data_IF_996353945211
#
_entry.id   IF_996353945211
#
_cell.length_a   1.000
_cell.length_b   1.000
_cell.length_c   1.000
_cell.angle_alpha   90.00
_cell.angle_beta   90.00
_cell.angle_gamma   90.00
#
_symmetry.space_group_name_H-M   'P 1'
#
loop_
_entity.id
_entity.type
_entity.pdbx_description
1 polymer ?
#
# COMPACT_ATOMS: atom_id res chain seq x y z
N UNK A 1 45.52 8.78 38.43
CA UNK A 1 45.90 7.37 38.30
C UNK A 1 45.61 6.87 37.12
N UNK A 2 46.55 6.19 36.27
CA UNK A 2 47.13 6.11 35.04
C UNK A 2 46.51 5.66 33.88
N UNK A 3 45.92 5.86 32.57
CA UNK A 3 46.59 5.65 31.32
C UNK A 3 46.43 5.01 30.54
N UNK A 4 46.63 5.34 29.24
CA UNK A 4 46.82 4.27 27.91
C UNK A 4 45.49 3.44 27.31
N UNK A 5 44.94 3.72 26.56
CA UNK A 5 44.85 3.79 24.98
C UNK A 5 45.33 2.59 24.08
N UNK A 6 44.82 2.31 23.03
CA UNK A 6 44.89 1.80 21.72
C UNK A 6 44.75 0.34 21.71
N UNK A 7 44.17 -0.15 21.26
CA UNK A 7 44.67 -0.54 19.80
C UNK A 7 43.11 -1.15 18.68
N UNK A 8 42.60 -0.21 17.29
CA UNK A 8 42.52 -1.86 16.56
C UNK A 8 43.99 -2.15 15.75
N UNK A 9 44.12 -3.41 15.63
CA UNK A 9 43.23 -4.00 14.13
C UNK A 9 43.44 -4.99 14.27
N UNK A 10 42.47 -5.60 12.94
CA UNK A 10 42.14 -7.15 12.39
C UNK A 10 41.73 -6.82 10.91
N UNK A 11 42.96 -6.83 9.89
CA UNK A 11 42.65 -7.10 9.04
C UNK A 11 43.24 -8.49 8.37
N UNK A 12 42.52 -9.60 7.33
CA UNK A 12 43.04 -10.61 6.80
C UNK A 12 42.16 -11.67 6.60
N UNK A 13 41.75 -12.18 6.02
CA UNK A 13 42.84 -12.54 4.47
C UNK A 13 42.07 -12.87 3.02
N UNK A 14 42.21 -12.61 1.99
CA UNK A 14 41.73 -13.39 0.77
C UNK A 14 41.74 -14.72 0.60
N UNK A 15 40.88 -15.03 -0.10
CA UNK A 15 40.62 -16.45 -0.61
C UNK A 15 39.91 -16.47 -1.69
N UNK A 16 40.21 -16.56 -3.28
CA UNK A 16 40.09 -16.52 -4.17
C UNK A 16 40.22 -17.85 -4.97
N UNK A 17 38.86 -19.04 -5.18
CA UNK A 17 39.36 -20.54 -5.27
C UNK A 17 38.59 -19.90 -6.84
N UNK A 18 40.08 -20.53 -7.68
CA UNK A 18 40.08 -20.88 -9.10
C UNK A 18 40.44 -21.95 -9.55
N UNK A 19 38.99 -22.82 -9.67
CA UNK A 19 39.23 -24.65 -9.87
C UNK A 19 38.99 -24.82 -11.42
N UNK A 20 39.99 -24.54 -12.04
CA UNK A 20 40.12 -24.95 -14.00
C UNK A 20 39.34 -26.59 -13.86
N UNK A 21 39.01 -26.89 -14.52
CA UNK A 21 38.81 -28.31 -15.60
C UNK A 21 38.73 -27.43 -17.42
N UNK A 22 39.92 -28.09 -17.32
CA UNK A 22 40.18 -27.96 -19.01
C UNK A 22 39.82 -29.66 -19.96
N UNK A 23 38.92 -29.30 -20.68
CA UNK A 23 38.88 -30.35 -21.38
C UNK A 23 39.20 -29.82 -22.79
N UNK A 24 40.20 -30.31 -23.95
CA UNK A 24 40.27 -29.65 -25.20
C UNK A 24 39.90 -29.99 -26.14
N UNK A 25 39.54 -29.46 -27.20
CA UNK A 25 39.27 -29.79 -28.48
C UNK A 25 39.89 -28.96 -29.44
N UNK A 26 40.77 -29.23 -30.33
CA UNK A 26 41.05 -28.52 -31.08
C UNK A 26 40.57 -27.32 -32.27
N UNK A 27 40.54 -26.96 -32.49
CA UNK A 27 39.64 -26.06 -33.73
C UNK A 27 40.63 -24.59 -34.10
N UNK A 28 41.03 -24.63 -35.23
CA UNK A 28 41.69 -23.63 -35.82
C UNK A 28 41.03 -22.43 -36.80
N UNK A 29 41.18 -21.34 -36.30
CA UNK A 29 40.37 -20.52 -36.36
C UNK A 29 41.01 -18.75 -35.78
N UNK A 30 41.67 -17.90 -37.06
CA UNK A 30 41.69 -17.06 -37.55
C UNK A 30 42.10 -16.01 -36.09
N UNK A 31 43.04 -14.87 -35.58
CA UNK A 31 43.05 -14.11 -34.80
C UNK A 31 42.01 -12.65 -34.52
N UNK A 32 41.63 -12.52 -33.99
CA UNK A 32 40.70 -11.10 -33.85
C UNK A 32 41.18 -10.48 -32.39
N UNK A 33 41.94 -9.31 -32.82
CA UNK A 33 42.10 -8.15 -32.02
C UNK A 33 41.61 -8.26 -30.36
N UNK A 34 41.98 -8.13 -29.24
CA UNK A 34 41.82 -7.85 -28.02
C UNK A 34 42.44 -6.23 -28.08
N UNK A 35 41.08 -5.59 -27.53
CA UNK A 35 41.07 -3.81 -27.24
C UNK A 35 41.14 -3.83 -25.70
N UNK A 36 42.03 -2.88 -24.88
CA UNK A 36 41.98 -2.96 -23.64
C UNK A 36 40.66 -1.90 -23.26
N UNK A 37 40.48 -2.39 -21.95
CA UNK A 37 39.85 -1.55 -21.38
C UNK A 37 40.35 -0.84 -20.21
N UNK A 38 40.16 0.39 -20.22
CA UNK A 38 40.28 1.81 -19.73
C UNK A 38 38.98 1.92 -18.75
N UNK A 39 39.04 1.99 -17.49
CA UNK A 39 39.10 2.86 -15.85
C UNK A 39 37.36 3.42 -16.62
N UNK A 40 37.12 3.22 -15.27
CA UNK A 40 35.87 4.27 -14.27
C UNK A 40 36.11 3.50 -13.21
N UNK A 41 36.31 4.90 -12.37
CA UNK A 41 36.18 4.61 -10.72
C UNK A 41 34.87 4.42 -9.98
N UNK A 42 34.46 4.03 -9.01
CA UNK A 42 34.04 3.66 -7.71
C UNK A 42 33.84 5.39 -7.44
N UNK A 43 32.53 5.64 -7.73
CA UNK A 43 31.63 6.75 -6.58
C UNK A 43 30.41 6.08 -6.84
N UNK A 44 30.14 5.46 -5.81
CA UNK A 44 28.67 5.43 -5.47
C UNK A 44 27.94 6.76 -4.32
N UNK A 45 28.24 7.59 -4.73
CA UNK A 45 27.76 8.49 -3.84
C UNK A 45 26.26 8.21 -3.59
N UNK A 46 26.25 7.71 -1.84
CA UNK A 46 24.80 7.44 -1.59
C UNK A 46 23.81 8.80 -1.14
N UNK A 47 23.65 9.80 -2.32
CA UNK A 47 22.66 10.91 -1.91
C UNK A 47 21.72 9.92 -1.74
N UNK A 48 21.21 9.99 -0.17
CA UNK A 48 20.04 9.98 0.63
C UNK A 48 19.16 10.85 0.02
N UNK A 49 18.52 10.45 -0.96
CA UNK A 49 16.86 11.24 -1.78
C UNK A 49 16.01 11.02 -0.49
N UNK A 50 15.80 12.25 0.46
CA UNK A 50 14.71 12.06 1.17
C UNK A 50 13.44 11.82 0.57
N UNK A 51 13.09 10.64 0.68
CA UNK A 51 11.14 10.16 0.23
C UNK A 51 10.96 11.25 -0.13
N UNK A 52 10.51 11.92 -0.97
CA UNK A 52 9.43 13.30 -0.67
C UNK A 52 8.25 12.37 -1.29
N UNK A 53 7.20 13.05 -1.16
CA UNK A 53 6.02 12.76 -1.48
C UNK A 53 5.46 11.06 -1.05
N UNK A 54 4.40 11.36 0.20
CA UNK A 54 3.22 9.93 0.17
C UNK A 54 2.40 9.66 -1.53
N UNK A 55 3.39 9.37 -2.25
CA UNK A 55 2.31 9.10 -3.58
C UNK A 55 1.25 8.38 -3.72
N UNK A 56 0.06 8.94 -4.28
CA UNK A 56 -1.20 8.26 -4.26
C UNK A 56 -1.33 6.73 -4.76
N UNK A 57 -0.27 5.84 -3.90
CA UNK A 57 -0.41 4.49 -3.22
C UNK A 57 0.21 3.69 -1.90
N UNK A 58 0.43 5.21 -0.90
CA UNK A 58 1.08 4.85 -0.06
C UNK A 58 0.25 4.45 1.29
N UNK A 59 -1.29 5.14 0.59
CA UNK A 59 -2.69 4.38 1.78
C UNK A 59 -3.14 3.24 1.11
N UNK A 60 -3.19 2.65 0.13
CA UNK A 60 -3.46 1.76 -0.01
C UNK A 60 -2.74 0.61 0.29
N UNK A 61 -1.33 0.61 -0.02
CA UNK A 61 -0.21 0.05 0.60
C UNK A 61 -0.34 -0.07 1.34
N UNK A 62 -0.16 0.69 2.42
CA UNK A 62 -0.77 0.64 4.10
C UNK A 62 -1.43 -0.64 4.54
N UNK A 63 -3.20 -0.23 3.81
CA UNK A 63 -4.12 -1.34 3.71
C UNK A 63 -3.71 -2.71 3.68
N UNK A 64 -2.98 -2.59 2.39
CA UNK A 64 -2.68 -3.92 2.15
C UNK A 64 -1.80 -5.20 2.65
N UNK A 65 -0.54 -4.19 3.39
CA UNK A 65 0.22 -4.40 4.51
C UNK A 65 -0.48 -4.97 5.61
N UNK A 66 -1.23 -3.99 6.40
CA UNK A 66 -2.13 -4.09 7.62
C UNK A 66 -3.41 -5.99 7.21
N UNK A 67 -3.58 -5.80 6.09
CA UNK A 67 -4.31 -7.13 5.55
C UNK A 67 -3.79 -8.08 5.49
N UNK A 68 -2.47 -8.12 4.68
CA UNK A 68 -1.22 -9.07 5.11
C UNK A 68 -0.68 -9.20 6.30
N UNK A 69 -0.51 -8.55 7.22
CA UNK A 69 0.04 -9.01 8.57
C UNK A 69 -0.87 -10.98 9.02
N UNK A 70 0.04 -11.09 9.26
CA UNK A 70 -0.28 -12.59 9.66
C UNK A 70 -1.53 -12.39 11.01
N UNK A 71 -0.93 -11.37 12.48
CA UNK A 71 -1.92 -11.73 12.76
C UNK A 71 -3.48 -10.87 12.85
N UNK A 72 -3.53 -9.83 11.66
CA UNK A 72 -4.71 -9.29 10.99
C UNK A 72 -5.22 -10.40 10.09
N UNK A 73 -4.49 -11.48 9.40
CA UNK A 73 -5.30 -12.26 7.98
C UNK A 73 -6.22 -13.12 8.96
N UNK A 74 -5.55 -14.04 10.35
CA UNK A 74 -6.22 -14.44 10.87
C UNK A 74 -7.66 -14.33 11.50
N UNK A 75 -7.35 -12.86 12.02
CA UNK A 75 -9.02 -12.33 12.83
C UNK A 75 -9.98 -11.71 11.58
N UNK A 76 -9.66 -11.78 10.49
CA UNK A 76 -10.14 -11.01 8.83
C UNK A 76 -10.90 -12.36 8.74
N UNK A 77 -10.45 -13.16 8.61
CA UNK A 77 -10.95 -15.01 8.82
C UNK A 77 -12.26 -14.93 9.54
N UNK A 78 -11.55 -15.24 10.30
CA UNK A 78 -12.88 -15.21 12.01
C UNK A 78 -14.19 -14.37 11.63
N UNK A 79 -13.21 -12.71 11.25
CA UNK A 79 -14.60 -11.82 10.99
C UNK A 79 -15.83 -12.43 9.91
N UNK A 80 -14.71 -12.62 9.28
CA UNK A 80 -15.82 -12.24 7.55
C UNK A 80 -16.83 -13.86 8.02
N UNK A 81 -16.87 -14.95 8.78
CA UNK A 81 -17.46 -15.61 9.04
C UNK A 81 -18.64 -15.43 10.04
N UNK A 82 -18.28 -13.90 10.82
CA UNK A 82 -19.57 -13.87 11.68
C UNK A 82 -20.16 -12.65 10.75
N UNK A 83 -21.55 -12.75 11.25
CA UNK A 83 -22.63 -12.33 11.02
C UNK A 83 -22.89 -11.04 11.22
N UNK A 84 -22.69 -10.04 10.39
CA UNK A 84 -22.55 -8.33 10.42
C UNK A 84 -21.34 -8.04 11.35
N UNK A 85 -21.02 -6.37 11.21
CA UNK A 85 -20.27 -5.85 12.33
C UNK A 85 -18.58 -5.80 12.00
N UNK A 86 -18.01 -7.05 11.01
CA UNK A 86 -17.06 -7.16 9.98
C UNK A 86 -16.68 -5.95 9.69
N UNK A 87 -17.74 -4.98 8.66
CA UNK A 87 -16.73 -3.52 8.50
C UNK A 87 -16.66 -2.79 9.43
N UNK A 88 -17.61 -2.98 10.08
CA UNK A 88 -17.07 -1.76 10.91
C UNK A 88 -15.87 -1.88 11.96
N UNK A 89 -15.49 -3.45 12.68
CA UNK A 89 -14.39 -3.45 12.96
C UNK A 89 -13.41 -3.41 11.87
N UNK A 90 -13.85 -3.38 10.73
CA UNK A 90 -12.26 -3.46 9.51
C UNK A 90 -12.02 -1.81 9.74
N UNK A 91 -12.65 -0.84 9.67
CA UNK A 91 -13.17 0.43 9.85
C UNK A 91 -12.42 1.07 11.36
N UNK A 92 -12.39 0.18 12.67
CA UNK A 92 -11.75 0.38 13.86
C UNK A 92 -10.16 0.44 13.41
N UNK A 93 -9.93 -1.34 12.96
CA UNK A 93 -8.74 -1.55 12.71
C UNK A 93 -7.74 -0.73 12.28
N UNK A 94 -8.30 -0.62 10.66
CA UNK A 94 -7.59 0.32 10.04
C UNK A 94 -7.58 1.85 10.33
N UNK A 95 -8.29 2.44 10.76
CA UNK A 95 -7.87 3.78 11.49
C UNK A 95 -6.80 3.70 12.85
N UNK A 96 -6.97 2.91 13.37
CA UNK A 96 -6.06 2.98 14.72
C UNK A 96 -4.84 2.87 13.53
N UNK A 97 -4.43 1.38 12.98
CA UNK A 97 -3.60 1.27 12.60
C UNK A 97 -2.62 2.75 11.20
N UNK A 98 -3.68 2.76 10.68
CA UNK A 98 -3.43 4.30 9.82
C UNK A 98 -2.81 5.33 10.78
N UNK A 99 -3.30 5.36 11.83
CA UNK A 99 -3.22 6.89 12.78
C UNK A 99 -1.84 6.63 13.20
N UNK A 100 -1.49 4.93 13.88
CA UNK A 100 -0.07 4.29 14.17
C UNK A 100 0.84 4.85 13.01
N UNK A 101 0.75 4.46 11.95
CA UNK A 101 1.89 4.45 10.88
C UNK A 101 1.94 5.72 9.94
N UNK A 102 0.88 6.47 10.19
CA UNK A 102 1.08 7.98 9.51
C UNK A 102 0.69 9.19 10.20
N UNK A 103 -0.09 9.01 10.87
CA UNK A 103 -0.71 10.19 12.20
C UNK A 103 0.82 10.79 13.30
N UNK A 104 1.62 9.04 13.67
CA UNK A 104 2.76 8.95 14.87
C UNK A 104 3.67 10.15 13.82
N UNK A 105 3.77 10.83 12.93
CA UNK A 105 5.03 11.43 12.51
C UNK A 105 4.42 13.19 12.20
N UNK A 106 2.73 13.37 12.90
CA UNK A 106 2.28 14.55 12.67
C UNK A 106 1.56 14.69 11.87
N UNK A 107 1.69 13.91 10.45
CA UNK A 107 1.59 14.13 9.61
C UNK A 107 -0.03 14.03 8.57
N UNK A 108 -0.74 13.31 9.08
CA UNK A 108 -1.81 12.68 9.04
C UNK A 108 -2.84 12.81 10.37
N UNK A 109 -3.81 13.08 10.21
CA UNK A 109 -5.09 13.22 11.18
C UNK A 109 -6.30 12.31 10.69
N UNK A 110 -6.38 11.17 11.39
CA UNK A 110 -7.96 10.14 10.81
C UNK A 110 -8.98 9.92 11.36
N UNK A 111 -9.74 9.99 10.79
CA UNK A 111 -11.33 10.48 11.81
C UNK A 111 -12.10 9.44 10.76
N UNK A 112 -13.06 9.19 11.82
CA UNK A 112 -14.27 7.97 10.88
C UNK A 112 -15.45 8.39 11.12
N UNK A 113 -15.87 7.92 10.42
CA UNK A 113 -17.89 8.91 10.57
C UNK A 113 -17.93 10.06 10.39
N UNK A 114 -17.42 10.35 9.15
CA UNK A 114 -17.50 12.31 9.24
C UNK A 114 -18.38 12.67 7.84
N UNK A 115 -19.40 13.83 8.60
CA UNK A 115 -20.21 14.07 7.65
C UNK A 115 -19.41 15.23 6.47
N UNK A 116 -19.16 14.43 5.06
CA UNK A 116 -18.25 14.79 4.22
C UNK A 116 -19.13 15.71 3.12
N UNK A 117 -19.85 14.92 2.91
CA UNK A 117 -21.09 15.24 1.84
C UNK A 117 -22.21 16.64 1.65
N UNK A 118 -22.54 17.07 1.28
CA UNK A 118 -23.25 18.56 1.33
C UNK A 118 -24.54 18.24 0.95
N UNK A 119 -25.59 18.77 1.80
CA UNK A 119 -27.04 18.55 1.64
C UNK A 119 -27.67 17.23 2.41
N UNK A 120 -27.01 16.40 3.07
CA UNK A 120 -27.09 15.47 3.75
C UNK A 120 -26.90 14.90 4.57
N UNK A 121 -26.86 14.18 5.73
CA UNK A 121 -26.20 13.51 6.65
C UNK A 121 -25.25 12.31 6.68
N UNK A 122 -24.99 12.32 4.79
CA UNK A 122 -24.17 10.79 4.25
C UNK A 122 -22.76 11.12 5.20
N UNK A 123 -22.33 9.83 5.95
CA UNK A 123 -20.91 10.10 6.39
C UNK A 123 -19.79 9.06 5.43
N UNK A 124 -18.71 9.69 5.22
CA UNK A 124 -17.59 8.44 4.98
C UNK A 124 -17.18 7.33 6.33
N UNK A 125 -16.86 6.86 6.08
CA UNK A 125 -16.03 5.66 6.38
C UNK A 125 -15.02 6.02 7.40
N UNK A 126 -13.73 6.36 6.30
CA UNK A 126 -12.87 7.58 7.35
C UNK A 126 -12.31 8.39 6.07
N UNK A 127 -11.94 9.17 6.76
CA UNK A 127 -11.33 10.48 6.27
C UNK A 127 -9.83 10.72 6.96
N UNK A 128 -9.17 10.74 5.92
CA UNK A 128 -7.52 11.17 6.45
C UNK A 128 -7.58 12.88 5.41
N UNK A 129 -6.59 13.26 6.36
CA UNK A 129 -6.25 14.51 6.30
C UNK A 129 -5.42 15.15 6.68
N UNK A 130 -4.33 15.01 5.69
CA UNK A 130 -2.69 15.06 5.71
C UNK A 130 -2.15 16.60 5.67
N UNK A 131 -1.01 16.94 6.20
CA UNK A 131 -0.48 18.08 6.15
C UNK A 131 0.84 17.98 5.52
N UNK A 132 1.19 18.79 4.30
CA UNK A 132 1.99 18.64 3.39
C UNK A 132 3.27 19.49 3.96
N UNK A 133 4.35 19.30 3.65
CA UNK A 133 5.82 20.00 4.07
C UNK A 133 5.24 21.50 4.17
N UNK A 134 4.86 21.84 2.46
CA UNK A 134 3.99 23.22 2.49
C UNK A 134 3.56 24.15 3.47
N UNK A 135 2.68 23.08 4.25
CA UNK A 135 1.34 23.82 4.99
C UNK A 135 -0.05 23.09 5.04
N UNK A 136 0.15 22.84 3.22
CA UNK A 136 -1.58 22.96 2.70
C UNK A 136 -1.60 21.41 3.47
N UNK A 137 -3.17 21.50 3.28
CA UNK A 137 -4.15 20.13 3.46
C UNK A 137 -4.08 19.25 2.16
N UNK A 138 -4.25 18.37 2.03
CA UNK A 138 -4.69 17.45 1.19
C UNK A 138 -5.64 16.30 2.00
N UNK A 139 -6.97 15.81 1.56
CA UNK A 139 -8.09 15.16 2.17
C UNK A 139 -7.95 13.59 1.76
N UNK A 140 -8.13 12.76 1.64
CA UNK A 140 -8.72 11.44 1.16
C UNK A 140 -9.93 10.90 1.92
N UNK A 141 -10.63 10.85 1.08
CA UNK A 141 -12.29 10.52 2.19
C UNK A 141 -12.55 8.87 1.43
N UNK A 142 -12.38 7.57 2.40
CA UNK A 142 -13.22 6.19 1.86
C UNK A 142 -14.76 6.31 2.32
N UNK A 143 -15.01 5.45 1.15
CA UNK A 143 -15.62 4.49 1.46
C UNK A 143 -14.91 3.14 1.48
N UNK A 144 -15.44 2.35 2.46
CA UNK A 144 -14.92 1.02 2.36
C UNK A 144 -16.37 -0.07 2.75
N UNK A 145 -16.18 -1.14 1.42
CA UNK A 145 -17.54 -2.09 1.45
C UNK A 145 -17.00 -3.49 1.93
N UNK A 146 -17.04 -4.39 2.91
CA UNK A 146 -16.78 -5.69 3.14
C UNK A 146 -17.51 -6.76 2.95
N UNK A 147 -17.49 -7.57 2.06
CA UNK A 147 -18.01 -9.44 1.57
C UNK A 147 -18.05 -9.64 3.55
N UNK A 148 -19.44 -10.56 3.78
CA UNK A 148 -19.43 -11.14 4.83
C UNK A 148 -19.81 -12.72 4.00
N UNK A 149 -20.03 -13.75 4.75
CA UNK A 149 -21.03 -14.84 4.44
C UNK A 149 -22.60 -14.35 5.07
N UNK A 150 -22.94 -12.97 5.23
CA UNK A 150 -24.04 -12.88 5.70
C UNK A 150 -24.83 -11.65 4.62
N UNK A 151 -24.16 -11.38 4.14
CA UNK A 151 -24.00 -10.23 2.74
C UNK A 151 -23.75 -10.42 1.86
N UNK A 152 -23.28 -11.51 1.09
CA UNK A 152 -22.58 -12.11 0.18
C UNK A 152 -23.74 -11.51 -1.02
N UNK A 153 -24.65 -11.94 -0.91
CA UNK A 153 -26.11 -11.32 -1.71
C UNK A 153 -26.11 -10.29 -2.25
N UNK A 154 -26.15 -9.11 -1.53
CA UNK A 154 -26.56 -7.78 -1.53
C UNK A 154 -24.80 -7.04 -1.88
N UNK A 155 -23.58 -7.62 -1.41
CA UNK A 155 -22.61 -6.91 -1.32
C UNK A 155 -21.86 -6.08 -2.64
N UNK A 156 -22.56 -6.99 -3.86
CA UNK A 156 -21.86 -5.90 -5.47
C UNK A 156 -22.91 -4.96 -5.49
N UNK A 157 -24.42 -4.96 -4.96
CA UNK A 157 -25.24 -3.77 -4.86
C UNK A 157 -24.93 -2.77 -4.22
N UNK A 158 -24.50 -3.04 -2.27
CA UNK A 158 -24.01 -1.94 -1.95
C UNK A 158 -22.26 -1.78 -2.11
N UNK A 159 -21.43 -1.78 -3.13
CA UNK A 159 -20.52 -1.65 -3.53
C UNK A 159 -20.83 -0.19 -4.85
N UNK A 160 -21.62 -0.86 -5.63
CA UNK A 160 -22.32 -0.28 -6.73
C UNK A 160 -23.13 1.02 -6.32
N UNK A 161 -23.51 1.55 -4.94
CA UNK A 161 -24.21 2.19 -4.06
C UNK A 161 -23.30 2.95 -3.70
N UNK A 162 -22.16 2.52 -3.11
CA UNK A 162 -20.62 3.82 -2.68
C UNK A 162 -19.97 4.15 -4.12
N UNK A 163 -19.72 3.57 -4.79
CA UNK A 163 -19.07 3.90 -5.79
C UNK A 163 -20.41 5.00 -6.88
N UNK A 164 -21.61 4.93 -6.59
CA UNK A 164 -22.51 6.03 -6.96
C UNK A 164 -22.59 7.32 -5.96
N UNK A 165 -22.26 7.00 -4.86
CA UNK A 165 -22.65 8.06 -3.62
C UNK A 165 -20.91 8.76 -4.19
N UNK A 166 -19.75 8.60 -4.47
CA UNK A 166 -18.23 9.19 -4.54
C UNK A 166 -18.90 9.41 -6.18
N UNK A 167 -18.97 8.95 -7.32
CA UNK A 167 -19.47 9.86 -8.40
C UNK A 167 -20.86 10.69 -8.69
N UNK A 168 -21.33 11.25 -7.69
CA UNK A 168 -22.08 11.63 -7.77
C UNK A 168 -22.31 12.58 -6.80
N UNK A 169 -21.53 12.15 -5.94
CA UNK A 169 -21.60 13.06 -4.24
C UNK A 169 -21.19 14.47 -4.67
N UNK A 170 -21.89 15.74 -3.75
CA UNK A 170 -21.01 16.78 -3.85
C UNK A 170 -20.29 16.87 -2.21
N UNK A 171 -19.49 16.99 -2.24
CA UNK A 171 -18.30 16.71 -0.84
C UNK A 171 -18.65 18.45 -0.46
N UNK A 172 -18.23 18.81 1.14
CA UNK A 172 -18.37 20.12 1.49
C UNK A 172 -17.06 20.34 0.81
N UNK A 173 -16.69 22.16 0.57
CA UNK A 173 -15.26 23.07 -0.24
C UNK A 173 -14.77 22.82 1.05
N UNK A 174 -14.84 22.55 2.46
CA UNK A 174 -14.08 22.57 3.86
C UNK A 174 -12.83 21.36 3.62
N UNK A 175 -13.33 20.10 2.96
CA UNK A 175 -12.09 19.05 2.93
C UNK A 175 -11.25 19.15 1.67
N UNK A 176 -11.45 20.32 0.60
CA UNK A 176 -10.86 20.58 -0.60
C UNK A 176 -9.22 21.05 -0.30
N UNK A 177 -8.14 20.35 -1.30
CA UNK A 177 -8.53 19.38 -2.20
C UNK A 177 -8.58 18.08 -1.57
N UNK A 178 -9.49 17.33 -2.01
CA UNK A 178 -10.12 15.74 -2.09
C UNK A 178 -10.16 14.60 -3.04
N UNK A 179 -9.79 13.79 -2.43
CA UNK A 179 -9.68 12.92 -3.80
C UNK A 179 -10.34 11.07 -3.03
N UNK A 180 -11.60 11.01 -3.46
CA UNK A 180 -12.47 10.18 -2.62
C UNK A 180 -12.55 9.15 -3.31
N UNK A 181 -12.31 7.71 -2.43
CA UNK A 181 -11.88 6.53 -2.52
C UNK A 181 -12.95 5.76 -2.29
N UNK A 182 -12.99 4.43 -3.08
CA UNK A 182 -13.66 3.27 -2.73
C UNK A 182 -12.66 2.53 -2.28
N UNK A 183 -13.08 1.41 -1.48
CA UNK A 183 -12.27 0.00 -1.31
C UNK A 183 -13.02 -0.79 -0.78
N UNK A 184 -13.20 -2.12 -1.53
CA UNK A 184 -14.00 -3.07 -1.54
C UNK A 184 -13.17 -4.67 -0.92
N UNK A 185 -13.22 -5.07 -0.04
CA UNK A 185 -12.59 -6.69 0.68
C UNK A 185 -13.82 -7.58 -0.08
N UNK A 186 -13.98 -8.33 -0.88
CA UNK A 186 -14.62 -9.44 -1.50
C UNK A 186 -13.59 -11.18 -1.54
N UNK A 187 -14.63 -12.07 -1.18
CA UNK A 187 -13.80 -13.44 -1.15
C UNK A 187 -15.15 -14.41 -2.48
N UNK A 188 -16.07 -14.19 -2.52
CA UNK A 188 -17.01 -14.50 -3.47
C UNK A 188 -17.07 -13.73 -4.55
N UNK A 189 -17.20 -12.74 -4.69
CA UNK A 189 -17.85 -11.37 -5.43
C UNK A 189 -16.69 -10.69 -6.15
N UNK A 190 -16.37 -10.98 -7.51
CA UNK A 190 -16.28 -10.16 -7.97
C UNK A 190 -16.83 -8.62 -8.17
N UNK A 191 -16.07 -7.53 -7.90
CA UNK A 191 -16.52 -6.32 -8.42
C UNK A 191 -15.88 -5.42 -9.76
N UNK A 192 -14.83 -5.69 -10.37
CA UNK A 192 -14.02 -5.45 -11.56
C UNK A 192 -15.27 -4.84 -12.75
N UNK A 193 -16.19 -4.79 -12.11
CA UNK A 193 -16.91 -3.87 -13.82
C UNK A 193 -17.90 -2.86 -12.99
N UNK A 194 -16.96 -2.97 -12.15
CA UNK A 194 -17.54 -1.34 -11.33
C UNK A 194 -16.86 0.13 -11.73
N UNK A 195 -17.31 1.53 -11.72
CA UNK A 195 -16.96 2.55 -11.87
C UNK A 195 -16.76 3.41 -10.81
N UNK A 196 -15.95 4.33 -10.66
CA UNK A 196 -15.56 5.21 -10.01
C UNK A 196 -14.83 6.43 -10.67
N UNK A 197 -15.03 7.34 -10.73
CA UNK A 197 -13.89 8.38 -11.31
C UNK A 197 -13.75 7.73 -12.80
N UNK A 198 -14.93 7.87 -13.74
CA UNK A 198 -14.43 7.45 -15.14
C UNK A 198 -13.56 5.95 -15.32
N UNK A 199 -13.49 5.33 -14.49
CA UNK A 199 -12.17 3.95 -14.66
C UNK A 199 -13.41 3.20 -13.66
N UNK A 200 -12.80 1.96 -14.20
CA UNK A 200 -13.19 0.71 -13.60
C UNK A 200 -12.31 0.46 -12.73
N UNK A 201 -13.15 -0.50 -11.40
CA UNK A 201 -11.96 -1.39 -10.31
C UNK A 201 -10.93 -2.17 -10.72
N UNK A 202 -11.48 -3.18 -12.14
CA UNK A 202 -10.84 -3.92 -12.82
C UNK A 202 -9.06 -3.59 -12.93
N UNK A 203 -8.94 -2.37 -12.79
CA UNK A 203 -7.30 -1.58 -12.67
C UNK A 203 -6.88 -1.69 -11.37
N UNK A 204 -7.15 -2.21 -10.57
CA UNK A 204 -6.45 -1.91 -9.10
C UNK A 204 -7.38 -2.88 -8.15
N UNK A 205 -6.51 -4.16 -8.63
CA UNK A 205 -6.99 -5.01 -6.89
C UNK A 205 -5.72 -5.92 -6.68
N UNK A 206 -5.92 -6.51 -5.70
CA UNK A 206 -4.96 -7.33 -5.06
C UNK A 206 -5.44 -8.32 -4.57
N UNK A 207 -4.57 -9.77 -4.62
CA UNK A 207 -5.15 -10.49 -3.82
C UNK A 207 -4.52 -10.21 -2.70
N UNK A 208 -5.23 -11.11 -1.18
CA UNK A 208 -4.79 -11.40 0.19
C UNK A 208 -5.00 -12.53 0.80
N UNK A 209 -3.98 -13.75 1.43
CA UNK A 209 -4.52 -14.56 2.10
C UNK A 209 -5.07 -13.83 3.80
N UNK A 210 -6.02 -14.50 3.66
CA UNK A 210 -7.01 -13.92 5.38
C UNK A 210 -7.22 -15.70 5.86
N UNK A 211 -5.83 -16.22 6.39
CA UNK A 211 -6.28 -17.64 7.06
C UNK A 211 -6.27 -18.11 6.12
N UNK A 212 -7.42 -19.42 6.13
CA UNK A 212 -7.58 -20.14 4.94
C UNK A 212 -8.37 -19.43 3.62
N UNK A 213 -8.96 -18.32 3.51
CA UNK A 213 -9.57 -17.51 3.31
C UNK A 213 -8.44 -16.93 2.15
N UNK A 214 -8.81 -17.03 0.20
CA UNK A 214 -8.14 -16.10 -0.55
C UNK A 214 -9.36 -15.11 -1.03
N UNK A 215 -8.72 -13.48 -0.65
CA UNK A 215 -9.70 -12.55 -0.84
C UNK A 215 -9.20 -10.98 -1.63
N UNK A 216 -10.25 -10.76 -2.49
CA UNK A 216 -9.33 -9.72 -3.36
C UNK A 216 -9.79 -8.40 -2.44
N UNK A 217 -9.02 -7.74 -2.56
CA UNK A 217 -9.18 -6.14 -2.06
C UNK A 217 -8.77 -5.41 -3.38
N UNK A 218 -9.90 -4.90 -3.60
CA UNK A 218 -10.51 -3.75 -5.16
C UNK A 218 -10.48 -2.51 -4.52
N UNK A 219 -10.27 -1.55 -5.15
CA UNK A 219 -10.22 0.30 -5.47
C UNK A 219 -10.05 1.18 -6.52
N UNK A 220 -10.60 2.25 -6.40
CA UNK A 220 -10.66 2.96 -7.51
C UNK A 220 -10.79 4.54 -6.80
N UNK A 221 -10.45 5.61 -7.35
CA UNK A 221 -11.03 7.09 -6.92
C UNK A 221 -11.69 7.72 -7.83
N UNK A 222 -12.19 9.29 -7.38
CA UNK A 222 -12.50 10.39 -8.50
C UNK A 222 -11.95 11.32 -6.95
N UNK A 223 -10.93 12.21 -8.27
CA UNK A 223 -10.25 13.42 -7.46
C UNK A 223 -11.32 14.78 -8.00
#
# INVERSE_FOLDING_TARGET
MYMVSKHNPCQRAFGVICGRLFSASVYKGRPRRCRPYCTINSYYQSSATTMSVVEKNSVMEKILEWANDVVNAEKIEKAYNQKGGWEGWVQVELAMYLQKVLGGQGIATILREQNVYNGNSQKCDFLIKTQKENGEYFTNMFELKCESSGNAGKFRTEVRDDCTKIANGVWNTEFNPCEAWIVAFSVTKNVADFMVGGRNLRRYYKTIQAGQIQMSVWWGSRA
#
